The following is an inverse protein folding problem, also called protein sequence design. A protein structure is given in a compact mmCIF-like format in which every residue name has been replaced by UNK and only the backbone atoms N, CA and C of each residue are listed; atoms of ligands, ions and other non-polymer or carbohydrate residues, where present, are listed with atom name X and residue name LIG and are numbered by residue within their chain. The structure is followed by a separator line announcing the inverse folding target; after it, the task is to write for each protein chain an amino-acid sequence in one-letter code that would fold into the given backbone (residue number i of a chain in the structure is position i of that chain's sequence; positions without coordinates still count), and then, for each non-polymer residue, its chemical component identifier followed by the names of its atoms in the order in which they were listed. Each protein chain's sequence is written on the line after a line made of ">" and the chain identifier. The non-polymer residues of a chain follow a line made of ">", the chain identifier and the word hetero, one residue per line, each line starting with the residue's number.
data_IF_908297261170
#
_entry.id   IF_908297261170
#
_cell.length_a   1.000
_cell.length_b   1.000
_cell.length_c   1.000
_cell.angle_alpha   90.00
_cell.angle_beta   90.00
_cell.angle_gamma   90.00
#
_symmetry.space_group_name_H-M   'P 1'
#
loop_
_entity.id
_entity.type
_entity.pdbx_description
1 polymer ?
#
# COMPACT_ATOMS: atom_id res chain seq x y z
N UNK A 1 -7.45 -49.17 -14.24
CA UNK A 1 -7.73 -47.32 -13.66
C UNK A 1 -6.90 -47.04 -13.33
N UNK A 2 -5.75 -47.49 -12.80
CA UNK A 2 -4.38 -47.18 -12.38
C UNK A 2 -3.81 -46.16 -13.14
N UNK A 3 -3.63 -46.03 -14.40
CA UNK A 3 -2.95 -45.46 -15.90
C UNK A 3 -3.59 -43.69 -15.50
N UNK A 4 -5.45 -43.74 -15.25
CA UNK A 4 -5.64 -42.25 -14.99
C UNK A 4 -5.44 -41.45 -13.65
N UNK A 5 -5.78 -42.47 -12.34
CA UNK A 5 -4.99 -41.62 -11.27
C UNK A 5 -3.42 -40.92 -11.10
N UNK A 6 -2.77 -41.97 -12.15
CA UNK A 6 -1.23 -41.71 -12.40
C UNK A 6 -0.86 -40.16 -13.54
N UNK A 7 -1.86 -40.13 -14.33
CA UNK A 7 -2.07 -39.05 -14.56
C UNK A 7 -2.49 -37.80 -14.47
N UNK A 8 -3.53 -37.45 -13.36
CA UNK A 8 -4.02 -36.54 -12.65
C UNK A 8 -2.94 -36.29 -11.32
N UNK A 9 -2.35 -37.31 -11.18
CA UNK A 9 -1.17 -37.30 -9.84
C UNK A 9 -0.34 -36.28 -11.04
N UNK A 10 0.44 -36.37 -11.53
CA UNK A 10 1.83 -35.74 -12.62
C UNK A 10 0.94 -34.25 -12.84
N UNK A 11 -0.16 -34.08 -12.92
CA UNK A 11 -1.12 -33.21 -13.86
C UNK A 11 -0.96 -32.16 -12.08
N UNK A 12 -1.63 -32.52 -11.43
CA UNK A 12 -1.95 -32.22 -10.08
C UNK A 12 -0.36 -31.38 -9.55
N UNK A 13 0.49 -32.16 -9.56
CA UNK A 13 1.54 -32.05 -8.84
C UNK A 13 2.35 -30.60 -9.50
N UNK A 14 2.29 -30.41 -10.83
CA UNK A 14 2.50 -29.12 -11.50
C UNK A 14 1.54 -27.73 -11.38
N UNK A 15 0.55 -28.21 -11.49
CA UNK A 15 -0.85 -27.15 -10.97
C UNK A 15 -0.81 -26.38 -10.03
N UNK A 16 -0.43 -27.25 -8.41
CA UNK A 16 0.10 -26.46 -7.33
C UNK A 16 0.75 -25.48 -7.08
N UNK A 17 1.98 -25.57 -7.62
CA UNK A 17 3.23 -24.45 -7.54
C UNK A 17 3.12 -22.97 -8.32
N UNK A 18 1.98 -23.45 -8.81
CA UNK A 18 1.79 -22.40 -10.45
C UNK A 18 0.52 -21.67 -9.83
N UNK A 19 -0.52 -22.09 -9.47
CA UNK A 19 -1.44 -21.41 -8.59
C UNK A 19 -1.28 -20.50 -7.52
N UNK A 20 -0.20 -21.63 -7.07
CA UNK A 20 0.41 -20.24 -5.65
C UNK A 20 1.57 -19.21 -5.97
N UNK A 21 1.69 -18.95 -6.31
CA UNK A 21 2.35 -17.67 -7.34
C UNK A 21 1.16 -17.06 -8.08
N UNK A 22 0.38 -17.53 -8.50
CA UNK A 22 -0.36 -16.55 -9.39
C UNK A 22 -1.72 -15.83 -8.27
N UNK A 23 -1.98 -16.43 -7.11
CA UNK A 23 -2.80 -16.14 -6.04
C UNK A 23 -1.84 -14.60 -5.42
N UNK A 24 -0.72 -14.97 -4.97
CA UNK A 24 0.21 -14.31 -4.05
C UNK A 24 0.52 -12.82 -5.14
N UNK A 25 0.58 -12.86 -6.92
CA UNK A 25 0.53 -11.75 -7.45
C UNK A 25 -1.21 -11.25 -7.67
N UNK A 26 -2.14 -11.91 -7.13
CA UNK A 26 -3.01 -11.28 -7.42
C UNK A 26 -3.65 -10.46 -6.20
N UNK A 27 -3.01 -10.90 -5.29
CA UNK A 27 -2.92 -9.76 -3.62
C UNK A 27 -2.38 -9.02 -3.85
N UNK A 28 -0.87 -8.71 -4.50
CA UNK A 28 0.02 -7.58 -4.96
C UNK A 28 -0.75 -6.55 -5.89
N UNK A 29 -1.77 -6.99 -6.64
CA UNK A 29 -2.43 -6.33 -7.72
C UNK A 29 -3.51 -5.48 -7.08
N UNK A 30 -4.12 -6.58 -6.00
CA UNK A 30 -5.20 -5.96 -5.19
C UNK A 30 -5.37 -4.80 -4.05
N UNK A 31 -3.25 -4.87 -3.56
CA UNK A 31 -2.99 -3.82 -2.77
C UNK A 31 -2.62 -2.65 -3.59
N UNK A 32 -2.13 -3.10 -4.76
CA UNK A 32 -2.22 -1.53 -5.46
C UNK A 32 -3.61 -0.68 -5.92
N UNK A 33 -4.64 -1.36 -6.14
CA UNK A 33 -5.97 -1.25 -6.14
C UNK A 33 -6.31 -0.73 -5.02
N UNK A 34 -5.90 -0.96 -3.71
CA UNK A 34 -6.18 -0.74 -2.32
C UNK A 34 -5.08 1.13 -1.85
N UNK A 35 -4.20 1.07 -2.62
CA UNK A 35 -3.45 2.18 -2.39
C UNK A 35 -3.81 3.45 -3.70
N UNK A 36 -4.75 2.90 -4.75
CA UNK A 36 -5.61 4.08 -5.78
C UNK A 36 -6.77 4.58 -4.92
N UNK A 37 -7.57 3.90 -4.50
CA UNK A 37 -8.95 3.90 -3.82
C UNK A 37 -8.20 4.92 -2.44
N UNK A 38 -7.08 4.94 -1.58
CA UNK A 38 -6.81 5.38 -0.69
C UNK A 38 -6.36 6.94 -1.46
N UNK A 39 -5.38 7.09 -2.24
CA UNK A 39 -4.71 7.92 -3.22
C UNK A 39 -6.12 8.78 -3.63
N UNK A 40 -7.44 8.42 -3.80
CA UNK A 40 -8.77 9.37 -4.27
C UNK A 40 -9.79 9.61 -2.84
N UNK A 41 -9.35 8.78 -1.67
CA UNK A 41 -9.38 9.51 0.00
C UNK A 41 -8.73 10.21 0.11
N UNK A 42 -7.56 10.77 -0.06
CA UNK A 42 -6.85 11.59 0.19
C UNK A 42 -7.21 12.56 -0.23
N UNK A 43 -7.68 12.73 -2.29
CA UNK A 43 -7.89 13.96 -2.57
C UNK A 43 -9.22 14.33 -2.73
N UNK A 44 -10.22 13.62 -1.74
CA UNK A 44 -11.15 14.06 -1.38
C UNK A 44 -11.40 15.18 0.13
N UNK A 45 -9.79 14.45 1.05
CA UNK A 45 -9.85 15.28 1.97
C UNK A 45 -8.77 16.25 1.31
N UNK A 46 -8.29 16.96 0.52
CA UNK A 46 -7.64 17.13 0.16
C UNK A 46 -8.55 18.88 -0.64
N UNK A 47 -9.63 17.87 -0.54
CA UNK A 47 -10.82 19.35 -1.49
C UNK A 47 -11.55 19.98 -0.14
N UNK A 48 -11.62 19.46 0.68
CA UNK A 48 -12.38 20.16 1.89
C UNK A 48 -11.29 20.82 2.59
N UNK A 49 -10.22 20.49 2.65
CA UNK A 49 -8.79 21.16 4.15
C UNK A 49 -7.60 22.23 3.20
N UNK A 50 -8.38 22.98 2.45
CA UNK A 50 -7.49 24.03 1.09
C UNK A 50 -6.22 23.50 0.45
N UNK A 51 -6.32 22.26 0.42
CA UNK A 51 -5.23 21.39 -0.16
C UNK A 51 -4.07 21.10 0.36
N UNK A 52 -4.15 21.16 1.84
CA UNK A 52 -3.49 20.66 2.90
C UNK A 52 -3.46 19.45 3.40
N UNK A 53 -2.04 18.93 3.28
CA UNK A 53 -1.87 17.48 3.60
C UNK A 53 -2.68 17.62 5.39
N UNK A 54 -3.25 16.11 5.40
CA UNK A 54 -3.39 15.48 7.17
C UNK A 54 -2.13 15.55 8.20
N UNK A 55 -2.26 16.19 9.14
CA UNK A 55 -1.35 15.65 10.06
C UNK A 55 -1.24 14.32 10.98
N UNK A 56 -0.43 13.29 10.72
CA UNK A 56 -1.16 11.88 10.82
C UNK A 56 0.30 11.35 11.22
N UNK A 57 0.68 10.65 12.17
CA UNK A 57 1.45 9.76 12.73
C UNK A 57 1.43 8.58 11.18
N UNK A 58 3.32 8.53 11.08
CA UNK A 58 3.34 7.51 9.89
C UNK A 58 2.93 6.06 10.53
N UNK A 59 2.71 5.77 11.29
CA UNK A 59 1.58 4.39 11.90
C UNK A 59 1.07 4.53 13.67
N UNK A 60 1.04 3.13 13.96
CA UNK A 60 0.65 2.97 15.57
C UNK A 60 1.18 1.62 15.67
N UNK A 61 1.90 1.30 16.69
CA UNK A 61 2.23 -0.44 17.07
C UNK A 61 0.91 -0.99 17.34
N UNK A 62 -0.19 -1.01 18.25
CA UNK A 62 -1.24 -0.88 18.48
C UNK A 62 -2.35 -0.34 18.14
N UNK A 63 -3.80 -0.84 18.19
CA UNK A 63 -5.07 -0.53 17.59
C UNK A 63 -5.42 0.50 18.97
N UNK A 64 -4.89 -0.15 19.72
CA UNK A 64 -5.25 1.28 21.34
C UNK A 64 -4.73 2.53 21.82
N UNK A 65 -3.82 2.54 21.20
CA UNK A 65 -3.20 4.20 20.81
C UNK A 65 -4.05 5.21 20.01
N UNK A 66 -4.29 5.61 20.72
CA UNK A 66 -5.21 7.21 20.13
C UNK A 66 -4.20 8.49 19.38
N UNK A 67 -3.81 7.60 18.20
CA UNK A 67 -2.64 8.54 17.34
C UNK A 67 -3.78 8.48 16.09
N UNK A 68 -3.81 9.46 15.43
CA UNK A 68 -4.63 10.00 14.58
C UNK A 68 -3.43 9.60 13.22
N UNK A 69 -3.72 7.95 12.43
CA UNK A 69 -3.59 7.66 11.25
C UNK A 69 -4.20 7.35 10.50
N UNK A 70 -4.11 6.83 9.12
CA UNK A 70 -4.20 6.99 8.18
C UNK A 70 -5.70 6.21 7.64
N UNK A 71 -6.07 4.93 8.48
CA UNK A 71 -6.87 4.29 8.96
C UNK A 71 -8.21 5.16 10.08
N UNK A 72 -7.73 5.96 10.46
CA UNK A 72 -8.77 6.61 11.50
C UNK A 72 -8.74 8.12 10.87
N UNK A 73 -8.32 8.64 9.80
CA UNK A 73 -8.60 10.00 9.27
C UNK A 73 -9.01 10.42 8.25
N UNK A 74 -8.63 9.39 7.42
CA UNK A 74 -9.06 9.27 5.90
C UNK A 74 -10.24 8.13 6.02
N UNK A 75 -10.97 7.34 7.12
CA UNK A 75 -12.48 6.56 7.10
C UNK A 75 -13.21 7.49 6.71
N UNK A 76 -13.71 8.55 6.75
CA UNK A 76 -14.79 9.00 6.44
C UNK A 76 -15.32 9.14 4.86
N UNK A 77 -13.91 9.24 3.92
CA UNK A 77 -13.47 9.59 3.08
C UNK A 77 -13.26 7.92 1.65
N UNK A 78 -13.20 6.89 2.74
CA UNK A 78 -12.85 5.72 2.27
C UNK A 78 -14.14 4.97 1.90
N UNK A 79 -14.35 4.46 0.42
CA UNK A 79 -15.36 3.86 0.67
C UNK A 79 -15.46 2.51 1.01
N UNK A 80 -14.63 1.71 1.67
CA UNK A 80 -14.81 0.70 2.74
C UNK A 80 -13.04 0.61 3.07
N UNK A 81 -13.45 0.05 4.85
CA UNK A 81 -12.50 -0.14 5.88
C UNK A 81 -11.14 -1.02 5.12
N UNK A 82 -12.11 -1.90 4.58
CA UNK A 82 -11.09 -3.05 3.90
C UNK A 82 -9.52 -2.60 2.96
N UNK A 83 -9.54 -1.57 2.57
CA UNK A 83 -8.43 -0.68 1.82
C UNK A 83 -7.82 -0.45 2.81
N UNK A 84 -7.66 -0.12 3.92
CA UNK A 84 -6.37 0.08 4.54
C UNK A 84 -5.79 -1.18 5.05
N UNK A 85 -5.92 -2.46 4.77
CA UNK A 85 -5.40 -3.65 4.62
C UNK A 85 -5.10 -4.34 3.30
N UNK A 86 -3.35 -4.34 3.40
CA UNK A 86 -3.57 -5.25 1.88
C UNK A 86 -3.71 -6.47 2.21
N UNK A 87 -3.92 -7.45 0.90
CA UNK A 87 -4.62 -8.37 0.83
C UNK A 87 -3.24 -9.30 1.20
N UNK A 88 -1.35 -9.42 0.88
CA UNK A 88 -0.55 -9.80 1.15
C UNK A 88 -0.16 -9.62 2.69
N UNK A 89 -0.94 -9.07 3.55
CA UNK A 89 0.03 -8.63 5.05
C UNK A 89 -0.12 -9.66 5.47
N UNK A 90 0.28 -11.43 5.34
CA UNK A 90 0.37 -12.91 6.17
C UNK A 90 0.42 -12.50 7.47
N UNK A 91 1.35 -11.21 8.00
CA UNK A 91 1.49 -11.03 9.50
C UNK A 91 0.03 -10.88 10.44
N UNK A 92 -0.67 -10.41 9.57
CA UNK A 92 -1.59 -9.36 10.21
C UNK A 92 -1.80 -8.05 10.69
N UNK A 93 -0.57 -7.59 9.95
CA UNK A 93 -0.11 -6.07 10.71
C UNK A 93 -1.36 -5.33 10.76
N UNK A 94 -2.21 -5.08 9.82
CA UNK A 94 -3.19 -4.50 10.51
C UNK A 94 -4.33 -4.67 11.49
N UNK A 95 -4.12 -5.83 11.26
CA UNK A 95 -5.25 -6.52 12.83
C UNK A 95 -4.71 -5.91 14.02
N UNK A 96 -3.35 -5.54 13.93
CA UNK A 96 -2.58 -4.88 15.16
C UNK A 96 -2.26 -3.38 15.21
N UNK A 97 -1.85 -3.03 14.13
CA UNK A 97 -2.22 -1.64 14.02
C UNK A 97 -3.10 -0.63 13.28
N UNK A 98 -4.09 -1.36 13.35
CA UNK A 98 -5.33 -0.80 12.23
C UNK A 98 -4.83 -0.88 10.91
N UNK A 99 -3.43 -0.82 10.04
CA UNK A 99 -3.63 -0.76 8.92
C UNK A 99 -2.40 -1.48 7.69
N UNK A 100 -2.34 -1.53 7.29
CA UNK A 100 -0.83 -2.32 6.34
C UNK A 100 -0.06 -1.39 6.02
N UNK A 101 -0.62 0.13 5.69
CA UNK A 101 0.33 1.42 4.89
C UNK A 101 0.85 2.34 5.96
N UNK A 102 2.14 2.87 5.42
CA UNK A 102 2.78 3.50 6.17
C UNK A 102 2.60 4.53 6.21
N UNK A 103 2.53 6.26 6.64
CA UNK A 103 1.96 7.61 6.14
C UNK A 103 3.65 8.14 5.88
N UNK A 104 3.72 8.95 4.82
CA UNK A 104 5.06 9.75 5.14
C UNK A 104 5.12 11.11 5.97
N UNK A 105 4.95 11.15 7.24
CA UNK A 105 4.45 12.04 8.18
C UNK A 105 5.67 13.23 7.80
N UNK A 106 6.48 13.35 6.94
CA UNK A 106 7.39 14.71 6.97
C UNK A 106 6.35 15.89 5.64
N UNK A 107 5.48 14.81 5.14
CA UNK A 107 3.94 16.00 4.55
C UNK A 107 3.60 16.88 4.54
N UNK A 108 3.64 16.24 6.71
CA UNK A 108 2.24 16.53 7.05
C UNK A 108 2.14 18.24 7.41
N UNK A 109 0.45 18.82 7.01
CA UNK A 109 0.71 20.57 7.40
C UNK A 109 1.22 21.06 5.97
N UNK A 110 1.83 20.10 4.64
CA UNK A 110 2.35 20.86 3.86
C UNK A 110 1.15 20.77 2.75
N UNK A 111 1.10 22.00 1.81
CA UNK A 111 0.37 22.13 0.92
C UNK A 111 0.37 20.81 -0.75
N UNK A 112 -0.64 20.18 -1.20
CA UNK A 112 -0.11 19.27 -2.05
C UNK A 112 0.48 20.04 -3.06
N UNK A 113 0.24 21.16 -3.64
CA UNK A 113 0.53 22.36 -4.63
C UNK A 113 2.09 22.91 -4.56
N UNK A 114 2.62 22.35 -3.26
CA UNK A 114 3.96 23.17 -2.74
C UNK A 114 4.64 22.30 -1.89
N UNK A 115 4.96 20.66 -2.11
CA UNK A 115 5.51 19.69 -1.56
C UNK A 115 6.85 19.58 -1.41
N UNK A 116 7.42 19.63 -0.39
CA UNK A 116 8.85 19.39 -0.43
C UNK A 116 9.46 18.66 0.60
N UNK A 117 9.93 17.29 -0.07
CA UNK A 117 10.52 16.24 0.53
C UNK A 117 11.76 16.05 0.16
N UNK A 118 12.85 16.42 1.44
CA UNK A 118 14.29 16.24 1.37
C UNK A 118 15.19 17.22 -0.06
N UNK A 119 14.28 18.13 -0.21
CA UNK A 119 14.72 18.98 -1.22
C UNK A 119 13.98 18.76 -2.34
N UNK A 120 13.27 17.83 -2.22
CA UNK A 120 12.55 17.12 -3.80
C UNK A 120 11.07 17.64 -3.67
N UNK A 121 10.74 18.31 -4.85
CA UNK A 121 9.61 18.95 -5.30
C UNK A 121 8.78 18.44 -5.93
N UNK A 122 9.41 17.38 -6.62
CA UNK A 122 8.57 16.65 -7.77
C UNK A 122 7.93 15.62 -7.37
N UNK A 123 6.37 15.75 -7.80
CA UNK A 123 5.57 15.14 -6.82
C UNK A 123 5.17 13.59 -7.65
N UNK A 124 5.78 13.40 -9.14
CA UNK A 124 5.84 12.05 -9.20
C UNK A 124 6.74 10.87 -8.45
N UNK A 125 8.34 11.60 -7.38
CA UNK A 125 8.89 10.87 -7.06
C UNK A 125 8.89 11.13 -5.23
N UNK A 126 7.58 12.01 -5.22
CA UNK A 126 7.80 12.26 -3.54
C UNK A 126 6.72 11.21 -3.06
N UNK A 127 7.34 9.97 -1.53
CA UNK A 127 5.95 9.07 -1.85
C UNK A 127 5.01 9.70 -0.45
N UNK A 128 3.84 9.24 -0.48
CA UNK A 128 3.17 9.66 0.43
C UNK A 128 2.64 8.39 0.79
N UNK A 129 2.24 7.37 0.36
CA UNK A 129 2.10 6.32 1.00
C UNK A 129 2.97 5.18 0.76
N UNK A 130 3.13 3.97 1.61
CA UNK A 130 3.77 2.87 1.32
C UNK A 130 3.18 1.81 1.38
N UNK A 131 3.43 0.19 1.68
CA UNK A 131 3.20 -0.73 2.39
C UNK A 131 4.32 -0.70 3.62
N UNK A 132 3.72 -1.45 4.88
CA UNK A 132 4.73 -1.29 6.26
C UNK A 132 5.49 -2.06 5.99
N UNK A 133 5.36 -3.28 5.24
CA UNK A 133 6.72 -4.43 5.01
C UNK A 133 6.94 -5.12 3.82
N UNK A 134 7.45 -5.18 3.34
CA UNK A 134 7.73 -6.14 2.02
C UNK A 134 6.79 -7.48 2.02
N UNK A 135 5.14 -6.95 2.02
CA UNK A 135 4.68 -8.05 1.96
C UNK A 135 4.77 -8.83 0.69
N UNK A 136 5.16 -8.20 -0.49
CA UNK A 136 5.32 -8.57 -1.64
C UNK A 136 6.76 -9.30 -2.25
N UNK A 137 6.62 -10.81 -1.62
CA UNK A 137 7.93 -11.37 -1.59
C UNK A 137 8.41 -11.86 -3.25
N UNK A 138 7.00 -12.46 -3.76
CA UNK A 138 7.52 -13.30 -4.87
C UNK A 138 7.08 -12.08 -6.17
N UNK A 139 6.81 -10.57 -6.19
CA UNK A 139 7.60 -9.53 -7.14
C UNK A 139 8.58 -8.98 -6.76
N UNK A 140 9.06 -8.15 -8.05
CA UNK A 140 10.13 -7.12 -8.15
C UNK A 140 10.32 -6.50 -7.17
N UNK A 141 9.56 -5.70 -6.81
CA UNK A 141 9.59 -4.85 -5.91
C UNK A 141 8.66 -5.65 -4.44
N UNK A 142 9.38 -5.83 -3.27
CA UNK A 142 8.52 -6.11 -2.24
C UNK A 142 7.35 -5.13 -1.63
N UNK A 143 7.33 -3.76 -1.77
CA UNK A 143 7.02 -2.81 -0.84
C UNK A 143 6.50 -1.76 -2.31
N UNK A 144 4.81 -1.43 -2.30
CA UNK A 144 4.22 -0.78 -3.25
C UNK A 144 4.06 0.93 -2.44
N UNK A 145 4.71 1.76 -3.12
CA UNK A 145 4.30 3.25 -2.89
C UNK A 145 3.72 3.57 -3.83
N UNK A 146 2.42 4.47 -3.10
CA UNK A 146 1.70 6.02 -3.51
C UNK A 146 2.75 6.70 -3.52
N UNK A 147 2.47 7.82 -4.97
CA UNK A 147 3.62 9.35 -5.04
C UNK A 147 2.61 10.21 -5.09
N UNK A 148 3.17 11.98 -4.74
CA UNK A 148 2.00 12.34 -4.40
C UNK A 148 0.91 12.58 -5.63
N UNK A 149 1.89 12.28 -7.19
CA UNK A 149 1.09 12.39 -8.20
C UNK A 149 0.19 11.23 -8.40
N UNK A 150 -0.37 10.70 -7.64
CA UNK A 150 -1.42 9.53 -7.32
C UNK A 150 -0.73 8.00 -8.35
N UNK A 151 0.36 8.20 -8.55
CA UNK A 151 0.84 7.05 -9.16
C UNK A 151 1.02 6.12 -8.28
N UNK A 152 1.51 5.00 -8.63
CA UNK A 152 2.00 3.83 -7.62
C UNK A 152 3.20 3.01 -8.39
N UNK A 153 4.46 3.20 -7.75
CA UNK A 153 5.20 2.40 -7.52
C UNK A 153 5.84 1.58 -7.49
N UNK A 154 6.89 0.39 -8.07
CA UNK A 154 6.96 -1.06 -7.58
C UNK A 154 8.17 -0.97 -7.01
N UNK A 155 8.43 -0.20 -5.89
CA UNK A 155 10.29 0.26 -5.64
C UNK A 155 10.36 1.60 -5.11
N UNK A 156 11.26 2.36 -4.20
CA UNK A 156 12.24 3.55 -4.24
C UNK A 156 13.25 3.30 -4.93
N UNK A 157 12.77 3.86 -6.56
CA UNK A 157 14.00 4.51 -7.88
C UNK A 157 14.65 5.60 -7.28
N UNK A 158 15.21 5.47 -6.04
CA UNK A 158 16.07 7.14 -5.82
C UNK A 158 16.60 6.87 -7.24
N UNK A 159 16.39 7.76 -8.03
CA UNK A 159 17.69 8.86 -9.31
C UNK A 159 18.36 9.29 -8.73
N UNK A 160 19.36 9.14 -8.00
CA UNK A 160 20.75 10.04 -7.97
C UNK A 160 21.03 9.92 -9.11
N UNK A 161 20.82 11.64 -9.43
CA UNK A 161 21.16 12.68 -10.47
C UNK A 161 22.65 12.96 -9.55
N UNK A 162 23.55 12.14 -10.16
CA UNK A 162 25.14 12.61 -9.84
C UNK A 162 25.35 13.90 -10.49
#
# INVERSE_FOLDING_TARGET
>A
MLVVIAVIGVLTAMAVPVSMRMVQKGRSTACLGNLRQLGVALNLYLGEHNQVMPVLAAGRSQKSEQLDVIDTKLREYAPDERIFCCPADAGKIAETTGTSYHWNSALNGQSILSLNFLNNTTPTTIPVLADKEGFHTHCKSKVNILTADGRISQGLNFTTTR
#
